data_IF_298559160631
#
_entry.id   IF_298559160631
#
_cell.length_a   1.000
_cell.length_b   1.000
_cell.length_c   1.000
_cell.angle_alpha   90.00
_cell.angle_beta   90.00
_cell.angle_gamma   90.00
#
_symmetry.space_group_name_H-M   'P 1'
#
loop_
_entity.id
_entity.type
_entity.pdbx_description
1 polymer ?
#
# COMPACT_ATOMS: atom_id res chain seq x y z
N UNK A 1 17.50 -7.82 13.57
CA UNK A 1 16.13 -7.80 14.61
C UNK A 1 15.18 -8.53 14.31
N UNK A 2 14.37 -8.63 15.17
CA UNK A 2 13.42 -9.59 14.98
C UNK A 2 12.11 -8.69 15.45
N UNK A 3 10.69 -8.52 15.19
CA UNK A 3 9.81 -7.88 15.20
C UNK A 3 8.85 -8.50 16.77
N UNK A 4 8.42 -7.45 17.56
CA UNK A 4 8.01 -7.83 18.16
C UNK A 4 6.79 -7.79 18.67
N UNK A 5 5.67 -8.10 17.36
CA UNK A 5 4.65 -8.63 17.20
C UNK A 5 4.33 -10.28 17.15
N UNK A 6 3.10 -10.44 17.48
CA UNK A 6 3.01 -11.75 17.54
C UNK A 6 2.42 -12.21 16.56
N UNK A 7 3.00 -13.52 15.95
CA UNK A 7 3.10 -13.95 14.27
C UNK A 7 1.37 -13.45 13.97
N UNK A 8 0.43 -14.18 14.73
CA UNK A 8 -1.16 -13.88 14.89
C UNK A 8 -1.73 -12.03 14.03
N UNK A 9 -1.31 -11.84 14.89
CA UNK A 9 -0.93 -10.11 14.98
C UNK A 9 -0.70 -9.43 13.50
N UNK A 10 0.77 -9.88 13.15
CA UNK A 10 1.43 -9.66 12.06
C UNK A 10 0.49 -10.01 10.65
N UNK A 11 -0.12 -10.85 10.86
CA UNK A 11 -1.00 -11.59 9.52
C UNK A 11 -2.82 -11.41 9.05
N UNK A 12 -3.16 -11.88 10.77
CA UNK A 12 -4.52 -11.69 10.46
C UNK A 12 -5.52 -10.47 10.51
N UNK A 13 -4.39 -9.23 11.19
CA UNK A 13 -5.05 -7.94 10.90
C UNK A 13 -4.58 -7.57 9.86
N UNK A 14 -3.56 -7.38 9.05
CA UNK A 14 -3.55 -7.01 7.98
C UNK A 14 -4.41 -7.57 6.91
N UNK A 15 -4.54 -8.98 6.72
CA UNK A 15 -5.36 -9.45 6.01
C UNK A 15 -6.79 -9.79 5.82
N UNK A 16 -7.23 -8.91 7.53
CA UNK A 16 -8.85 -8.49 7.34
C UNK A 16 -8.87 -7.17 6.58
N UNK A 17 -7.31 -6.65 7.10
CA UNK A 17 -7.65 -4.92 6.62
C UNK A 17 -7.49 -4.83 5.21
N UNK A 18 -6.80 -6.01 4.22
CA UNK A 18 -6.91 -6.18 3.00
C UNK A 18 -8.17 -6.08 2.42
N UNK A 19 -8.52 -7.50 2.78
CA UNK A 19 -9.98 -7.77 2.63
C UNK A 19 -10.81 -6.75 2.62
N UNK A 20 -10.95 -6.12 3.66
CA UNK A 20 -11.65 -4.40 3.64
C UNK A 20 -11.38 -3.70 2.66
N UNK A 21 -10.21 -3.43 2.34
CA UNK A 21 -9.68 -2.24 1.61
C UNK A 21 -10.07 -2.97 0.43
N UNK A 22 -10.10 -3.75 -0.16
CA UNK A 22 -10.43 -4.34 -1.55
C UNK A 22 -12.07 -4.54 -2.08
N UNK A 23 -12.69 -4.94 -0.47
CA UNK A 23 -14.09 -4.56 -0.76
C UNK A 23 -14.65 -3.66 -1.16
N UNK A 24 -13.72 -2.32 -0.85
CA UNK A 24 -14.13 -0.55 -0.43
C UNK A 24 -14.35 -0.21 -1.45
N UNK A 25 -12.66 -0.53 -2.55
CA UNK A 25 -12.80 -0.20 -3.81
C UNK A 25 -12.80 -0.96 -4.73
N UNK A 26 -13.53 -1.93 -4.39
CA UNK A 26 -14.72 -2.79 -5.83
C UNK A 26 -16.19 -2.35 -5.59
N UNK A 27 -16.60 -2.61 -4.63
CA UNK A 27 -18.30 -2.58 -4.06
C UNK A 27 -18.25 -1.03 -3.83
N UNK A 28 -18.04 0.02 -3.74
CA UNK A 28 -18.31 1.49 -3.94
C UNK A 28 -18.45 1.65 -5.30
N UNK A 29 -17.66 1.94 -6.10
CA UNK A 29 -18.06 1.99 -7.31
C UNK A 29 -19.51 0.95 -8.23
N UNK A 30 -19.50 -0.13 -7.69
CA UNK A 30 -20.60 -0.83 -8.01
C UNK A 30 -21.95 -0.14 -7.82
N UNK A 31 -21.89 0.73 -6.19
CA UNK A 31 -23.07 1.04 -5.51
C UNK A 31 -23.45 2.57 -5.99
N UNK A 32 -22.41 3.62 -6.04
CA UNK A 32 -21.99 4.90 -6.50
C UNK A 32 -21.29 5.50 -7.71
N UNK A 33 -20.64 4.62 -8.70
CA UNK A 33 -20.39 4.65 -9.78
C UNK A 33 -18.47 5.20 -9.34
N UNK A 34 -18.24 6.87 -10.49
CA UNK A 34 -17.06 7.42 -9.63
C UNK A 34 -17.33 8.02 -8.79
N UNK A 35 -18.09 8.49 -8.13
CA UNK A 35 -18.35 9.00 -6.94
C UNK A 35 -18.15 7.99 -5.75
N UNK A 36 -18.30 6.68 -5.71
CA UNK A 36 -17.87 5.48 -5.22
C UNK A 36 -16.67 5.03 -5.21
N UNK A 37 -15.82 5.28 -6.31
CA UNK A 37 -14.55 5.12 -6.44
C UNK A 37 -13.70 6.24 -6.32
N UNK A 38 -13.93 7.51 -5.91
CA UNK A 38 -13.24 8.62 -5.39
C UNK A 38 -13.71 8.49 -3.84
N UNK A 39 -14.20 8.16 -3.55
CA UNK A 39 -14.48 8.11 -1.86
C UNK A 39 -13.62 7.27 -1.28
N UNK A 40 -13.77 5.61 -1.58
CA UNK A 40 -13.04 4.47 -1.54
C UNK A 40 -11.35 5.18 -2.37
N UNK A 41 -10.84 5.55 -3.04
CA UNK A 41 -9.69 6.07 -2.89
C UNK A 41 -9.52 6.88 -1.95
N UNK A 42 -9.97 8.16 -1.57
CA UNK A 42 -10.14 9.08 -0.80
C UNK A 42 -9.64 8.12 0.90
N UNK A 43 -10.38 7.34 1.27
CA UNK A 43 -10.65 6.97 2.62
C UNK A 43 -9.41 6.17 2.38
N UNK A 44 -8.79 5.47 1.57
CA UNK A 44 -7.60 4.35 1.39
C UNK A 44 -6.22 5.74 1.70
N UNK A 45 -6.29 6.61 1.28
CA UNK A 45 -5.11 7.79 0.90
C UNK A 45 -5.16 8.55 2.19
N UNK A 46 -6.32 8.66 2.82
CA UNK A 46 -6.12 9.54 4.43
C UNK A 46 -5.82 8.95 5.42
N UNK A 47 -6.33 7.63 5.27
CA UNK A 47 -5.97 6.53 6.22
C UNK A 47 -4.51 6.12 6.34
N UNK A 48 -3.94 5.60 4.75
CA UNK A 48 -2.51 5.74 4.91
C UNK A 48 -1.86 6.70 5.15
N UNK A 49 -2.01 7.88 5.17
CA UNK A 49 -1.42 9.36 5.34
C UNK A 49 -1.29 9.08 7.01
N UNK A 50 -2.64 9.08 7.95
CA UNK A 50 -2.32 9.02 9.36
C UNK A 50 -1.53 8.31 9.63
N UNK A 51 -1.87 6.87 9.43
CA UNK A 51 -1.12 5.58 9.78
C UNK A 51 0.49 5.97 9.14
N UNK A 52 0.47 5.99 8.41
CA UNK A 52 2.27 6.18 8.01
C UNK A 52 2.98 7.41 8.92
N UNK A 53 2.55 8.48 8.84
CA UNK A 53 2.63 9.77 10.12
C UNK A 53 3.00 9.02 11.53
N UNK A 54 1.80 8.06 12.22
CA UNK A 54 1.65 7.91 12.99
C UNK A 54 3.22 6.76 12.95
N UNK A 55 3.41 6.17 12.29
CA UNK A 55 4.52 4.41 12.06
C UNK A 55 5.99 5.12 11.96
N UNK A 56 5.91 6.32 11.18
CA UNK A 56 7.08 6.39 10.80
C UNK A 56 7.62 7.75 11.82
N UNK A 57 7.27 7.66 12.58
CA UNK A 57 7.35 8.43 13.42
C UNK A 57 8.28 10.07 13.23
N UNK A 58 7.15 10.19 12.31
CA UNK A 58 7.58 11.82 11.49
C UNK A 58 7.34 12.46 12.66
N UNK A 59 8.60 13.88 12.92
CA UNK A 59 8.45 14.95 13.47
C UNK A 59 7.85 15.97 13.13
N UNK A 60 6.97 16.64 13.44
CA UNK A 60 6.44 17.79 13.42
C UNK A 60 4.91 17.11 12.43
N UNK A 61 4.13 16.19 13.62
CA UNK A 61 3.34 15.31 13.37
C UNK A 61 2.02 16.33 12.46
N UNK A 62 1.63 17.40 12.68
CA UNK A 62 0.60 18.17 12.42
C UNK A 62 1.24 18.52 10.92
N UNK A 63 2.21 18.81 10.60
CA UNK A 63 2.95 19.43 8.75
C UNK A 63 2.93 18.09 7.90
N UNK A 64 3.69 17.07 8.72
CA UNK A 64 3.65 15.77 7.94
C UNK A 64 2.25 15.64 7.29
N UNK A 65 1.02 15.60 8.49
CA UNK A 65 -0.08 15.12 8.26
C UNK A 65 -0.66 16.14 7.46
N UNK A 66 -0.59 17.27 7.49
CA UNK A 66 -1.38 18.46 6.64
C UNK A 66 -0.81 18.19 4.92
N UNK A 67 0.81 17.97 4.84
CA UNK A 67 1.12 17.95 3.93
C UNK A 67 0.46 16.52 3.11
N UNK A 68 0.91 15.37 3.60
CA UNK A 68 0.38 14.23 3.29
C UNK A 68 -1.30 14.35 2.74
N UNK A 69 -1.93 14.94 2.95
CA UNK A 69 -3.51 15.03 3.01
C UNK A 69 -3.48 15.79 1.59
N UNK A 70 -3.08 17.23 2.10
CA UNK A 70 -3.34 18.22 0.63
C UNK A 70 -2.67 17.66 -0.85
N UNK A 71 -1.35 16.50 -0.47
CA UNK A 71 -1.02 16.08 -2.04
C UNK A 71 -2.13 14.67 -2.48
N UNK A 72 -3.03 14.15 -1.52
CA UNK A 72 -3.75 13.28 -1.73
C UNK A 72 -4.72 13.53 -2.16
N UNK A 73 -5.60 15.05 -2.12
CA UNK A 73 -6.60 15.95 -2.32
C UNK A 73 -5.92 16.47 -3.98
N UNK A 74 -4.58 16.45 -3.56
CA UNK A 74 -3.91 17.32 -5.02
C UNK A 74 -4.43 16.12 -5.80
N UNK A 75 -3.65 15.12 -5.26
CA UNK A 75 -3.76 13.68 -6.77
C UNK A 75 -5.21 13.61 -7.18
N UNK A 76 -5.78 13.29 -6.15
CA UNK A 76 -7.24 12.95 -6.92
C UNK A 76 -7.68 14.33 -8.07
N UNK A 77 -7.85 15.34 -7.62
CA UNK A 77 -8.45 16.73 -8.22
C UNK A 77 -7.67 16.72 -9.68
N UNK A 78 -6.14 16.27 -9.77
CA UNK A 78 -5.44 15.99 -10.92
C UNK A 78 -5.65 15.79 -12.37
N UNK A 79 -6.18 14.24 -11.23
CA UNK A 79 -7.11 13.50 -12.17
C UNK A 79 -8.84 13.21 -12.73
N UNK A 80 -8.78 13.98 -11.91
CA UNK A 80 -10.68 14.29 -11.83
C UNK A 80 -10.93 15.18 -12.53
N UNK A 81 -10.31 16.93 -12.55
CA UNK A 81 -10.70 18.23 -13.14
C UNK A 81 -10.08 17.74 -14.48
N UNK A 82 -9.11 17.75 -15.12
CA UNK A 82 -8.85 17.71 -16.76
C UNK A 82 -9.88 16.72 -17.15
N UNK A 83 -10.15 17.31 -18.45
CA UNK A 83 -11.56 16.13 -19.68
C UNK A 83 -10.38 15.03 -20.32
N UNK A 84 -9.20 15.19 -19.74
CA UNK A 84 -8.15 14.27 -20.43
C UNK A 84 -7.45 14.07 -19.34
N UNK A 85 -7.12 13.65 -18.11
CA UNK A 85 -6.46 13.06 -17.45
C UNK A 85 -5.39 12.53 -17.72
N UNK A 86 -4.00 12.57 -17.07
CA UNK A 86 -2.88 11.56 -17.56
C UNK A 86 -2.39 11.18 -16.17
N UNK A 87 -1.37 10.04 -16.36
CA UNK A 87 -0.72 9.71 -15.28
C UNK A 87 0.57 10.62 -14.83
N UNK A 88 1.18 11.33 -15.45
CA UNK A 88 2.09 12.37 -15.71
C UNK A 88 1.55 13.64 -15.12
N UNK A 89 0.61 13.84 -14.83
CA UNK A 89 -0.15 15.11 -13.86
C UNK A 89 0.15 15.00 -12.49
N UNK A 90 0.67 13.67 -12.25
CA UNK A 90 0.97 13.29 -11.03
C UNK A 90 2.14 14.03 -10.67
N UNK A 91 3.11 14.14 -11.42
CA UNK A 91 4.51 14.46 -11.11
C UNK A 91 4.40 15.77 -10.87
N UNK A 92 3.87 16.51 -11.33
CA UNK A 92 3.05 17.92 -10.69
C UNK A 92 3.05 17.85 -9.32
N UNK A 93 2.49 17.26 -8.72
CA UNK A 93 1.89 16.62 -7.27
C UNK A 93 2.40 16.08 -6.31
N UNK A 94 3.74 15.32 -7.42
CA UNK A 94 4.96 14.98 -6.70
C UNK A 94 5.71 16.23 -6.36
N UNK A 95 6.60 16.83 -7.70
CA UNK A 95 7.06 17.97 -7.59
C UNK A 95 6.66 18.96 -6.12
N UNK A 96 5.46 19.05 -6.38
CA UNK A 96 5.13 20.70 -5.14
C UNK A 96 4.67 19.76 -3.72
N UNK A 97 4.59 18.58 -3.98
CA UNK A 97 4.46 18.16 -2.58
C UNK A 97 5.99 17.72 -1.91
N UNK A 98 6.81 17.55 -2.50
CA UNK A 98 7.92 17.14 -2.11
C UNK A 98 8.84 18.60 -1.89
N UNK A 99 8.54 19.58 -2.75
CA UNK A 99 8.73 21.01 -2.92
C UNK A 99 8.53 21.66 -0.65
N UNK A 100 6.99 21.47 -0.62
CA UNK A 100 6.18 21.85 0.37
C UNK A 100 6.89 20.64 1.58
N UNK A 101 7.09 19.71 1.54
CA UNK A 101 8.04 18.39 2.63
C UNK A 101 9.26 19.16 2.89
N UNK A 102 10.14 19.55 2.33
CA UNK A 102 11.30 20.31 2.06
C UNK A 102 11.34 21.31 3.07
N UNK A 103 10.30 22.35 2.83
CA UNK A 103 9.84 23.83 3.30
C UNK A 103 9.48 23.08 4.56
N UNK A 104 8.12 22.28 5.06
CA UNK A 104 8.28 21.95 6.12
C UNK A 104 9.31 21.40 7.27
N UNK A 105 10.49 20.75 6.41
CA UNK A 105 11.66 20.50 7.67
C UNK A 105 12.49 21.35 7.67
N UNK A 106 12.46 22.81 6.74
CA UNK A 106 13.33 23.82 7.10
C UNK A 106 12.72 24.52 7.92
N UNK A 107 11.47 24.79 8.35
CA UNK A 107 10.92 25.21 9.27
C UNK A 107 10.68 24.93 10.55
N UNK A 108 10.89 23.41 10.60
CA UNK A 108 10.48 22.76 11.83
C UNK A 108 12.00 22.95 12.37
N UNK A 109 11.92 23.05 13.84
CA UNK A 109 12.56 22.78 14.94
C UNK A 109 12.37 21.45 16.40
N UNK A 110 13.03 20.94 16.69
CA UNK A 110 14.73 20.32 16.38
C UNK A 110 14.73 20.02 14.68
N UNK A 111 16.28 19.49 13.97
CA UNK A 111 16.25 19.54 12.51
C UNK A 111 17.13 17.73 12.63
N UNK A 112 17.08 16.60 13.67
CA UNK A 112 17.07 15.57 13.94
C UNK A 112 16.67 14.57 11.84
N UNK A 113 17.28 14.13 12.03
CA UNK A 113 16.91 12.74 10.99
C UNK A 113 16.22 13.41 9.61
N UNK A 114 16.27 14.34 9.01
CA UNK A 114 15.80 15.11 7.74
C UNK A 114 15.86 13.95 6.75
N UNK A 115 17.03 13.20 6.50
CA UNK A 115 17.02 12.34 5.49
C UNK A 115 16.23 10.86 5.60
N UNK A 116 15.87 10.58 7.36
CA UNK A 116 15.05 9.40 7.29
C UNK A 116 13.32 9.91 6.92
N UNK A 117 13.07 11.17 7.61
CA UNK A 117 12.13 11.89 7.55
C UNK A 117 11.65 12.90 5.94
N UNK A 118 12.40 12.97 5.63
CA UNK A 118 12.47 13.29 3.71
C UNK A 118 11.75 12.10 3.39
N UNK A 119 12.48 10.80 3.12
CA UNK A 119 12.53 9.58 2.14
C UNK A 119 11.05 9.12 2.83
N UNK A 120 10.78 9.14 4.18
CA UNK A 120 9.24 8.99 4.71
C UNK A 120 8.52 9.56 4.02
N UNK A 121 8.70 11.31 3.92
CA UNK A 121 7.63 11.55 3.17
C UNK A 121 7.55 11.51 1.76
N UNK A 122 8.75 11.34 0.95
CA UNK A 122 8.76 10.71 -0.08
C UNK A 122 7.60 9.78 -1.12
N UNK A 123 8.12 8.53 0.09
CA UNK A 123 7.51 7.19 0.00
C UNK A 123 6.09 7.05 0.05
N UNK A 124 5.58 8.04 0.90
CA UNK A 124 3.85 8.45 1.25
C UNK A 124 3.47 9.80 0.12
N UNK A 125 4.18 10.10 -0.72
CA UNK A 125 3.78 10.81 -1.76
C UNK A 125 3.64 10.39 -3.01
N UNK A 126 4.62 9.13 -2.86
CA UNK A 126 4.71 8.11 -3.97
C UNK A 126 3.43 7.41 -3.99
N UNK A 127 2.81 6.95 -2.56
CA UNK A 127 1.89 5.54 -2.32
C UNK A 127 0.45 6.69 -2.66
N UNK A 128 0.20 7.54 -2.13
CA UNK A 128 -0.62 8.40 -2.09
C UNK A 128 -1.21 8.96 -4.01
N UNK A 129 -0.20 9.19 -4.47
CA UNK A 129 0.04 9.54 -6.29
C UNK A 129 -0.47 8.12 -6.58
N UNK A 130 -0.32 6.80 -6.37
CA UNK A 130 -0.43 5.89 -6.96
C UNK A 130 -1.29 4.82 -6.66
N UNK A 131 -2.07 5.64 -5.08
CA UNK A 131 -3.34 5.12 -5.16
C UNK A 131 -4.41 6.35 -6.16
N UNK A 132 -4.54 7.53 -6.59
CA UNK A 132 -5.00 7.71 -6.99
C UNK A 132 -5.18 7.83 -8.53
N UNK A 133 -4.16 7.14 -8.94
CA UNK A 133 -4.06 6.13 -10.49
C UNK A 133 -5.06 4.97 -10.57
N UNK A 134 -5.60 4.73 -9.21
CA UNK A 134 -6.61 4.08 -9.46
C UNK A 134 -8.41 4.58 -9.77
N UNK A 135 -8.09 5.98 -9.72
CA UNK A 135 -9.45 6.67 -10.68
C UNK A 135 -9.62 6.50 -11.62
N UNK A 136 -7.92 6.44 -12.53
CA UNK A 136 -8.14 5.93 -14.02
C UNK A 136 -8.34 5.03 -14.64
N UNK A 137 -7.91 3.98 -13.48
CA UNK A 137 -8.16 2.41 -14.00
C UNK A 137 -9.28 1.98 -14.44
N UNK A 138 -10.66 2.68 -13.78
CA UNK A 138 -11.81 2.48 -13.76
C UNK A 138 -12.75 3.51 -15.16
N UNK A 139 -12.19 4.47 -15.80
CA UNK A 139 -12.48 5.82 -16.32
C UNK A 139 -12.84 5.41 -17.82
N UNK A 140 -11.98 4.19 -18.04
CA UNK A 140 -11.78 3.95 -19.61
C UNK A 140 -13.87 3.08 -19.47
N UNK A 141 -14.26 3.38 -21.16
CA UNK A 141 -15.42 2.73 -21.63
C UNK A 141 -15.32 0.81 -20.29
N UNK A 142 -14.88 0.33 -21.36
CA UNK A 142 -14.48 -1.24 -20.43
C UNK A 142 -13.69 -1.29 -19.02
N UNK A 143 -12.97 -0.26 -18.65
CA UNK A 143 -11.76 -0.40 -17.80
C UNK A 143 -12.50 -0.41 -16.28
N UNK A 144 -13.63 -0.52 -16.19
CA UNK A 144 -14.24 -0.62 -14.60
C UNK A 144 -14.12 -2.59 -14.13
N UNK A 145 -14.54 -3.71 -15.26
CA UNK A 145 -14.27 -4.84 -15.25
C UNK A 145 -13.09 -5.59 -15.06
N UNK A 146 -12.03 -4.41 -15.91
CA UNK A 146 -10.83 -5.00 -15.89
C UNK A 146 -9.93 -4.04 -14.50
N UNK A 147 -10.92 -3.02 -13.92
CA UNK A 147 -10.21 -2.65 -12.68
C UNK A 147 -10.33 -3.72 -11.24
N UNK A 148 -11.72 -4.31 -11.72
CA UNK A 148 -12.74 -4.64 -10.14
C UNK A 148 -11.35 -6.24 -10.46
N UNK A 149 -11.37 -6.93 -11.74
CA UNK A 149 -10.58 -8.18 -11.69
C UNK A 149 -8.82 -8.29 -11.46
N UNK A 150 -8.53 -6.87 -11.41
CA UNK A 150 -7.12 -6.64 -11.18
C UNK A 150 -6.70 -6.36 -9.42
N UNK A 151 -7.88 -5.53 -8.97
CA UNK A 151 -7.94 -5.49 -7.61
C UNK A 151 -8.45 -6.59 -7.02
N UNK A 152 -9.08 -7.52 -7.39
CA UNK A 152 -9.54 -8.56 -6.63
C UNK A 152 -8.12 -9.71 -6.67
N UNK A 153 -7.64 -9.85 -7.94
CA UNK A 153 -6.19 -10.32 -7.81
C UNK A 153 -5.32 -10.28 -6.92
N UNK A 154 -5.09 -8.87 -7.07
CA UNK A 154 -3.76 -8.16 -6.11
C UNK A 154 -4.39 -8.28 -4.38
N UNK A 155 -5.89 -8.16 -3.97
CA UNK A 155 -6.49 -8.39 -2.69
C UNK A 155 -6.53 -9.99 -2.21
N UNK A 156 -6.57 -10.95 -3.25
CA UNK A 156 -6.37 -12.22 -3.32
C UNK A 156 -5.01 -12.44 -3.03
N UNK A 157 -3.92 -12.18 -3.87
CA UNK A 157 -2.51 -12.45 -3.65
C UNK A 157 -1.88 -11.99 -2.05
N UNK A 158 -2.57 -10.57 -1.17
CA UNK A 158 -2.28 -10.60 -0.09
C UNK A 158 -2.78 -11.24 0.93
N UNK A 159 -4.14 -11.43 0.45
CA UNK A 159 -4.83 -12.29 1.84
C UNK A 159 -4.19 -13.23 1.82
N UNK A 160 -3.98 -14.22 0.63
CA UNK A 160 -3.23 -15.82 0.54
C UNK A 160 -1.54 -15.33 1.16
N UNK A 161 -1.32 -14.80 0.69
CA UNK A 161 0.20 -14.71 1.22
C UNK A 161 0.00 -14.35 2.68
N UNK A 162 -0.76 -13.89 3.49
CA UNK A 162 -0.72 -13.43 4.84
C UNK A 162 -1.27 -15.33 5.69
N UNK A 163 -2.73 -15.79 4.83
CA UNK A 163 -2.56 -16.62 5.33
C UNK A 163 -1.57 -18.01 5.20
N UNK A 164 -1.19 -17.77 4.33
CA UNK A 164 -0.08 -18.82 3.93
C UNK A 164 1.67 -18.98 5.14
N UNK A 165 1.45 -17.65 5.56
CA UNK A 165 2.87 -17.25 6.32
C UNK A 165 2.12 -17.61 7.83
N UNK A 166 0.81 -17.23 7.77
CA UNK A 166 0.35 -17.91 9.31
C UNK A 166 -0.08 -19.25 9.26
N UNK A 167 0.22 -20.21 8.51
CA UNK A 167 -0.26 -21.59 8.61
C UNK A 167 0.66 -22.70 8.42
N UNK A 168 1.81 -22.40 7.43
CA UNK A 168 2.93 -22.90 6.76
C UNK A 168 4.04 -22.89 7.16
N UNK A 169 4.94 -23.99 7.61
CA UNK A 169 6.25 -23.40 8.08
C UNK A 169 7.32 -22.74 6.89
N UNK A 170 7.74 -21.30 7.64
CA UNK A 170 8.41 -20.38 6.74
C UNK A 170 9.53 -20.59 6.62
N UNK A 171 10.19 -21.42 5.37
CA UNK A 171 11.63 -20.43 4.46
C UNK A 171 11.33 -19.58 4.90
N UNK A 172 12.42 -18.79 5.74
CA UNK A 172 12.67 -17.37 5.67
C UNK A 172 13.11 -16.66 4.32
N UNK A 173 12.91 -15.67 4.06
CA UNK A 173 13.15 -14.90 3.15
C UNK A 173 14.48 -13.85 3.40
N UNK A 174 14.38 -13.76 4.23
CA UNK A 174 15.16 -13.42 5.74
C UNK A 174 15.09 -13.22 7.11
N UNK A 175 16.16 -12.97 7.54
CA UNK A 175 15.97 -13.98 9.30
C UNK A 175 15.48 -12.04 9.85
N UNK A 176 14.61 -12.54 10.61
CA UNK A 176 13.54 -11.83 11.56
C UNK A 176 12.35 -11.06 10.99
N UNK A 177 12.23 -11.07 9.52
CA UNK A 177 11.20 -10.70 8.65
C UNK A 177 9.96 -11.99 8.59
N UNK A 178 9.05 -11.66 9.31
CA UNK A 178 8.04 -12.77 9.08
C UNK A 178 7.14 -12.51 8.06
N UNK A 179 7.86 -13.14 6.78
CA UNK A 179 7.22 -13.52 5.76
C UNK A 179 8.28 -14.68 4.88
N UNK A 180 7.44 -15.96 4.59
CA UNK A 180 7.84 -16.71 4.08
C UNK A 180 7.74 -16.67 2.22
N UNK A 181 9.14 -17.48 1.93
CA UNK A 181 9.20 -18.07 0.50
C UNK A 181 7.59 -18.91 -0.29
N UNK A 182 6.92 -19.74 0.28
CA UNK A 182 6.01 -19.92 -0.18
C UNK A 182 4.97 -18.81 0.16
N UNK A 183 4.40 -18.18 1.18
CA UNK A 183 3.27 -17.03 1.24
C UNK A 183 3.63 -15.95 -0.05
N UNK A 184 5.17 -16.01 -0.57
CA UNK A 184 5.51 -15.17 -1.61
C UNK A 184 4.96 -16.05 -3.02
N UNK A 185 5.33 -16.92 -3.03
CA UNK A 185 4.54 -17.93 -4.44
C UNK A 185 3.40 -18.04 -4.59
N UNK A 186 2.70 -18.37 -3.54
CA UNK A 186 1.15 -18.66 -3.23
C UNK A 186 0.33 -17.77 -3.81
N UNK A 187 0.75 -16.19 -2.84
CA UNK A 187 0.36 -15.02 -3.43
C UNK A 187 0.12 -14.53 -4.55
N UNK A 188 1.21 -15.12 -5.93
CA UNK A 188 1.52 -14.94 -7.64
C UNK A 188 0.55 -15.69 -8.05
N UNK A 189 0.61 -16.81 -7.50
CA UNK A 189 -0.18 -18.14 -7.76
C UNK A 189 -2.11 -17.43 -8.17
N UNK A 190 -2.28 -17.00 -6.89
CA UNK A 190 -3.46 -16.50 -6.47
C UNK A 190 -3.86 -15.53 -7.24
N UNK A 191 -2.87 -14.73 -7.44
CA UNK A 191 -3.47 -13.24 -8.48
C UNK A 191 -3.79 -13.82 -9.36
N UNK A 192 -2.83 -14.55 -10.25
CA UNK A 192 -3.00 -15.26 -11.40
C UNK A 192 -3.97 -15.84 -11.83
N UNK A 193 -4.68 -16.61 -10.73
CA UNK A 193 -5.58 -17.50 -11.01
C UNK A 193 -6.85 -16.62 -11.00
N UNK A 194 -6.95 -15.83 -9.84
CA UNK A 194 -8.05 -14.59 -10.21
C UNK A 194 -7.98 -14.16 -11.40
N UNK A 195 -7.00 -13.55 -12.06
CA UNK A 195 -7.24 -13.12 -13.18
C UNK A 195 -7.43 -13.60 -14.14
N UNK A 196 -7.13 -15.03 -14.45
CA UNK A 196 -7.88 -16.34 -15.17
C UNK A 196 -8.76 -16.23 -15.13
N UNK A 197 -9.47 -16.13 -13.66
CA UNK A 197 -11.14 -16.82 -13.92
C UNK A 197 -12.15 -15.47 -14.16
N UNK A 198 -11.55 -13.99 -13.77
CA UNK A 198 -12.11 -13.31 -13.95
C UNK A 198 -11.56 -12.76 -15.96
N UNK A 199 -10.92 -13.30 -16.40
CA UNK A 199 -10.64 -12.90 -17.88
C UNK A 199 -11.98 -12.54 -18.75
N UNK A 200 -13.24 -12.53 -18.35
CA UNK A 200 -14.06 -12.67 -19.27
C UNK A 200 -14.77 -11.43 -19.21
N UNK A 201 -14.57 -11.28 -17.57
CA UNK A 201 -15.30 -9.78 -17.14
C UNK A 201 -14.15 -8.82 -17.20
N UNK A 202 -13.31 -8.60 -17.20
CA UNK A 202 -12.00 -7.98 -17.09
C UNK A 202 -11.54 -7.84 -18.98
N UNK A 203 -12.53 -7.93 -19.34
CA UNK A 203 -12.08 -8.28 -21.01
C UNK A 203 -11.01 -8.91 -21.87
N UNK A 204 -10.28 -9.22 -21.46
CA UNK A 204 -9.02 -9.61 -21.75
C UNK A 204 -9.28 -11.15 -22.93
N UNK A 205 -10.10 -12.34 -22.17
CA UNK A 205 -10.72 -13.01 -23.15
C UNK A 205 -10.00 -13.92 -23.02
N UNK A 206 -8.36 -13.87 -23.50
CA UNK A 206 -7.33 -14.50 -23.29
C UNK A 206 -6.82 -15.21 -22.43
N UNK A 207 -6.65 -16.88 -22.27
CA UNK A 207 -5.81 -17.22 -20.77
C UNK A 207 -4.71 -16.85 -21.10
N UNK A 208 -3.98 -16.69 -21.67
CA UNK A 208 -2.26 -16.22 -21.09
C UNK A 208 -2.47 -15.37 -20.83
N UNK A 209 -3.03 -14.02 -21.40
CA UNK A 209 -2.69 -12.77 -20.87
C UNK A 209 -3.22 -12.35 -19.47
N UNK A 210 -4.09 -13.27 -19.52
CA UNK A 210 -5.17 -12.71 -17.68
C UNK A 210 -4.05 -13.36 -17.24
N UNK A 211 -3.69 -14.52 -17.02
CA UNK A 211 -2.13 -15.11 -15.87
C UNK A 211 -1.56 -14.41 -15.80
N UNK A 212 -0.71 -13.71 -17.48
CA UNK A 212 0.42 -13.12 -16.77
C UNK A 212 0.11 -11.12 -16.13
N UNK A 213 -0.67 -10.89 -16.50
CA UNK A 213 -1.52 -9.33 -15.12
C UNK A 213 -1.53 -10.00 -14.47
N UNK A 214 -2.63 -10.47 -14.03
CA UNK A 214 -2.76 -11.41 -12.87
C UNK A 214 -1.40 -12.07 -11.91
N UNK A 215 -0.42 -12.31 -12.15
CA UNK A 215 1.00 -12.63 -12.20
C UNK A 215 1.57 -11.08 -12.02
N UNK A 216 1.82 -10.41 -12.52
CA UNK A 216 2.89 -9.06 -12.59
C UNK A 216 1.96 -8.09 -11.41
N UNK A 217 0.82 -8.74 -11.45
CA UNK A 217 0.33 -7.44 -10.09
C UNK A 217 0.41 -8.07 -8.99
N UNK A 218 0.26 -9.56 -8.85
CA UNK A 218 0.56 -10.06 -7.65
C UNK A 218 1.75 -10.31 -7.69
N UNK A 219 2.78 -9.98 -7.99
CA UNK A 219 4.25 -10.41 -7.42
C UNK A 219 4.95 -8.69 -7.48
N UNK A 220 4.75 -7.82 -7.99
CA UNK A 220 4.53 -6.58 -7.62
C UNK A 220 4.14 -6.70 -6.24
N UNK A 221 2.70 -6.34 -5.58
CA UNK A 221 2.45 -6.96 -4.39
C UNK A 221 3.17 -7.47 -3.37
N UNK A 222 3.19 -8.53 -3.72
CA UNK A 222 3.91 -9.71 -2.66
C UNK A 222 5.39 -8.77 -2.78
N UNK A 223 6.24 -7.98 -3.68
CA UNK A 223 7.29 -7.47 -3.23
C UNK A 223 7.24 -6.48 -2.35
N UNK A 224 6.36 -5.61 -2.60
CA UNK A 224 6.41 -4.70 -1.64
C UNK A 224 5.45 -5.17 -0.42
N UNK A 225 4.96 -6.02 0.05
CA UNK A 225 4.27 -6.45 1.19
C UNK A 225 5.18 -6.72 2.05
N UNK A 226 6.59 -7.40 1.00
CA UNK A 226 7.77 -8.05 2.06
C UNK A 226 8.58 -6.54 2.15
N UNK A 227 8.34 -5.21 1.64
CA UNK A 227 9.19 -4.52 2.15
C UNK A 227 8.54 -3.69 3.12
N UNK A 228 6.99 -3.66 2.88
CA UNK A 228 6.16 -3.04 4.24
C UNK A 228 6.22 -3.95 5.50
N UNK A 229 6.66 -5.33 5.93
CA UNK A 229 7.41 -5.83 6.77
C UNK A 229 8.61 -5.71 7.13
N UNK A 230 9.68 -4.91 6.78
CA UNK A 230 10.74 -4.45 6.64
C UNK A 230 10.69 -3.32 7.51
N UNK A 231 9.71 -2.55 6.89
CA UNK A 231 9.15 -1.16 7.30
C UNK A 231 8.66 -1.42 9.10
N UNK A 232 7.67 -2.62 9.40
CA UNK A 232 6.85 -2.66 10.50
C UNK A 232 8.12 -3.23 11.40
N UNK A 233 9.16 -4.37 10.85
CA UNK A 233 9.96 -4.68 11.91
C UNK A 233 10.83 -3.53 12.29
N UNK A 234 11.37 -2.55 11.53
CA UNK A 234 11.95 -1.24 12.17
C UNK A 234 11.32 -0.51 13.08
N UNK A 235 10.30 -0.31 12.47
CA UNK A 235 9.44 0.25 13.51
C UNK A 235 9.08 -0.28 14.84
N UNK A 236 9.03 -1.37 14.89
CA UNK A 236 8.50 -2.17 16.22
C UNK A 236 10.32 -2.32 17.15
N UNK A 237 11.38 -2.14 16.38
CA UNK A 237 12.63 -2.61 16.87
C UNK A 237 13.18 -1.22 17.33
N UNK A 238 12.91 -0.04 16.69
CA UNK A 238 13.38 0.81 17.11
C UNK A 238 13.20 1.44 18.77
N UNK A 239 11.96 0.78 19.06
CA UNK A 239 11.47 0.68 20.79
C UNK A 239 12.74 0.29 21.62
N UNK A 240 13.54 -0.90 21.12
CA UNK A 240 14.46 -1.78 21.69
C UNK A 240 15.60 -1.78 22.27
N UNK A 241 16.42 -0.49 21.54
CA UNK A 241 17.71 -0.60 21.57
C UNK A 241 18.16 0.20 22.56
N UNK A 242 17.27 0.91 23.61
CA UNK A 242 17.50 1.47 24.89
C UNK A 242 17.09 0.54 26.08
N UNK A 243 17.23 -0.57 25.67
CA UNK A 243 17.30 -1.60 26.68
C UNK A 243 18.14 -1.89 27.76
N UNK A 244 18.84 -1.62 28.51
CA UNK A 244 19.51 -2.22 29.42
C UNK A 244 20.09 -3.27 29.35
N UNK A 245 20.89 -3.97 29.92
CA UNK A 245 21.08 -5.32 29.54
C UNK A 245 21.16 -5.71 30.60
N UNK A 246 19.62 -5.32 32.20
CA UNK A 246 19.77 -6.22 32.90
C UNK A 246 18.09 -5.92 33.25
N UNK A 247 17.19 -5.83 32.44
CA UNK A 247 15.61 -6.01 32.41
C UNK A 247 14.51 -6.67 31.96
N UNK A 248 13.91 -7.20 32.40
CA UNK A 248 12.77 -8.05 31.57
C UNK A 248 12.45 -7.19 30.34
N UNK A 249 12.98 -8.24 29.24
CA UNK A 249 12.25 -7.97 27.87
C UNK A 249 10.98 -6.79 28.20
N UNK A 250 11.53 -5.37 27.99
CA UNK A 250 10.49 -4.50 27.60
C UNK A 250 9.62 -4.38 26.08
N UNK A 251 8.76 -4.38 26.42
CA UNK A 251 7.79 -4.66 25.15
C UNK A 251 7.88 -3.28 23.87
N UNK A 252 8.41 -3.61 22.97
CA UNK A 252 8.66 -2.16 21.56
C UNK A 252 7.87 -0.81 22.13
N UNK A 253 8.24 0.04 21.94
CA UNK A 253 7.63 1.90 22.07
C UNK A 253 5.65 1.14 22.36
N UNK A 254 5.01 1.16 23.63
CA UNK A 254 3.98 1.21 23.52
C UNK A 254 2.72 1.66 23.07
N UNK A 255 3.10 3.28 22.27
CA UNK A 255 2.84 3.88 21.65
C UNK A 255 2.20 3.67 20.34
N UNK A 256 2.64 2.53 19.92
CA UNK A 256 2.21 2.82 18.57
C UNK A 256 1.21 1.53 18.44
N UNK A 257 0.19 1.69 17.89
CA UNK A 257 -0.94 0.87 17.76
C UNK A 257 -0.61 0.03 16.65
N UNK A 258 -0.95 -1.61 16.97
CA UNK A 258 -0.53 -2.54 15.71
C UNK A 258 -1.65 -2.23 14.68
N UNK A 259 -2.97 -1.49 14.79
CA UNK A 259 -3.45 -1.66 14.12
C UNK A 259 -3.15 -0.33 13.07
N UNK A 260 -2.05 0.47 13.11
CA UNK A 260 -1.63 1.24 12.52
C UNK A 260 -0.81 0.83 11.33
N UNK A 261 0.20 -0.04 11.92
CA UNK A 261 1.32 -1.04 11.76
C UNK A 261 0.34 -1.83 10.12
N UNK A 262 -0.88 -2.12 10.54
CA UNK A 262 -1.41 -3.21 9.75
C UNK A 262 -2.59 -2.62 8.53
N UNK A 263 -2.99 -1.25 8.48
CA UNK A 263 -3.25 -0.33 7.94
C UNK A 263 -2.35 0.22 6.83
N UNK A 264 -0.80 0.41 7.20
CA UNK A 264 0.22 0.49 6.52
C UNK A 264 0.47 -0.68 5.73
N UNK A 265 0.47 -1.76 6.34
CA UNK A 265 0.64 -3.14 5.75
C UNK A 265 -0.53 -3.76 4.43
N UNK A 266 -1.24 -3.25 4.70
CA UNK A 266 -2.08 -3.31 3.82
C UNK A 266 -2.66 -2.45 2.80
N UNK A 267 -2.39 -1.26 2.85
CA UNK A 267 -2.95 -0.43 1.62
C UNK A 267 -1.33 -0.23 0.62
N UNK A 268 -0.55 -0.24 1.47
CA UNK A 268 1.01 0.06 0.83
C UNK A 268 1.31 -0.67 -0.28
N UNK A 269 0.97 -2.13 -0.60
CA UNK A 269 0.81 -2.84 -1.64
C UNK A 269 0.19 -2.85 -1.92
N UNK A 270 -1.27 -2.72 -1.88
CA UNK A 270 -2.36 -1.99 -2.96
C UNK A 270 -2.30 -0.92 -3.79
N UNK A 271 -1.63 0.48 -3.16
CA UNK A 271 -0.96 1.11 -3.75
C UNK A 271 -0.29 1.20 -4.93
N UNK A 272 1.08 -0.05 -4.78
CA UNK A 272 2.03 0.36 -5.28
C UNK A 272 1.00 -0.87 -6.98
N UNK A 273 0.03 -1.27 -6.88
CA UNK A 273 -0.48 -2.15 -8.17
C UNK A 273 -0.92 -1.26 -8.99
N UNK A 274 -1.41 0.06 -8.73
CA UNK A 274 -2.02 1.12 -9.34
C UNK A 274 -1.56 1.21 -11.01
N UNK A 275 -0.56 2.52 -10.66
CA UNK A 275 0.52 2.42 -12.00
C UNK A 275 1.25 1.04 -12.78
N UNK A 276 1.10 -0.03 -11.91
CA UNK A 276 1.60 -1.17 -12.59
C UNK A 276 0.27 -1.41 -13.72
N UNK A 277 -0.81 -1.51 -13.21
CA UNK A 277 -1.86 -2.39 -13.70
C UNK A 277 -2.47 -0.88 -15.12
N UNK A 278 -2.02 0.40 -15.39
CA UNK A 278 -2.21 1.27 -15.92
C UNK A 278 -0.84 0.42 -17.05
N UNK A 279 -0.06 1.02 -16.48
CA UNK A 279 1.40 0.24 -17.57
C UNK A 279 1.03 -0.83 -18.16
N UNK A 280 0.72 -2.02 -17.65
CA UNK A 280 0.08 -3.06 -18.83
C UNK A 280 -0.87 -3.31 -19.69
N UNK A 281 -1.84 -2.19 -19.46
CA UNK A 281 -3.06 -1.86 -20.67
C UNK A 281 -1.77 -0.93 -20.96
N UNK A 282 -0.82 -0.64 -21.23
CA UNK A 282 -0.57 0.30 -22.39
C UNK A 282 0.25 -0.80 -23.74
N UNK A 283 0.41 -2.15 -22.83
CA UNK A 283 1.33 -2.95 -23.57
C UNK A 283 0.96 -4.53 -23.98
N UNK A 284 -0.36 -4.95 -23.41
CA UNK A 284 -1.36 -5.57 -23.47
C UNK A 284 -3.10 -5.61 -24.09
#
# INVERSE_FOLDING_TARGET
>A
MQSALPARVHHLQPAGLTALAVALVVLLPELFGDLGRLGAVLVLQLGLVLTWVLVAGLEGFGGSLAVGAAAAVAADLALILPERPALGDLLVVLGVGFLAAVLQQMLRRPREDLVASLSGTVLLLCAVSALAALLLLGRAPDGHGQAMVALLAVGAALVVGHAVDLVLPRPYLATGVPRGLFGLLLSVLAGALVAFLGRDAGGTGAAVPALVEGAVLAGVTAMVALVTSYVVVEATSAGGEWADEDGPAAHGDPSLSPWALSVVQAVLPLAACAPVALALRSIL
#
